data_IF_433741761241
#
_entry.id   IF_433741761241
#
_cell.length_a   1.000
_cell.length_b   1.000
_cell.length_c   1.000
_cell.angle_alpha   90.00
_cell.angle_beta   90.00
_cell.angle_gamma   90.00
#
_symmetry.space_group_name_H-M   'P 1'
#
loop_
_entity.id
_entity.type
_entity.pdbx_description
1 polymer ?
#
# COMPACT_ATOMS: atom_id res chain seq x y z
N UNK A 1 -14.12 -27.82 9.61
CA UNK A 1 -12.96 -27.81 10.27
C UNK A 1 -11.94 -26.66 9.23
N UNK A 2 -11.60 -25.22 9.32
CA UNK A 2 -10.88 -24.59 8.81
C UNK A 2 -9.67 -25.16 8.26
N UNK A 3 -9.35 -25.49 7.16
CA UNK A 3 -7.81 -25.91 6.69
C UNK A 3 -6.95 -25.81 7.02
N UNK A 4 -6.36 -26.76 7.26
CA UNK A 4 -4.75 -26.00 7.72
C UNK A 4 -4.30 -25.73 6.55
N UNK A 5 -3.81 -24.31 6.80
CA UNK A 5 -3.06 -23.17 6.14
C UNK A 5 -2.04 -24.09 5.76
N UNK A 6 -1.58 -23.96 3.52
CA UNK A 6 -1.27 -24.11 2.76
C UNK A 6 0.23 -23.99 3.63
N UNK A 7 1.51 -24.85 3.08
CA UNK A 7 2.84 -24.40 3.48
C UNK A 7 3.07 -23.25 2.58
N UNK A 8 2.49 -22.37 1.47
CA UNK A 8 2.66 -21.40 0.50
C UNK A 8 2.41 -20.95 1.27
N UNK A 9 0.76 -20.72 1.76
CA UNK A 9 -0.15 -19.04 2.77
C UNK A 9 0.98 -19.29 4.32
N UNK A 10 1.41 -20.31 4.94
CA UNK A 10 2.23 -20.11 6.04
C UNK A 10 3.51 -19.39 5.57
N UNK A 11 4.35 -19.31 4.85
CA UNK A 11 5.27 -18.74 4.05
C UNK A 11 5.16 -17.12 3.84
N UNK A 12 4.46 -17.11 3.24
CA UNK A 12 3.73 -15.52 3.02
C UNK A 12 3.37 -14.90 4.24
N UNK A 13 2.82 -15.35 5.07
CA UNK A 13 2.34 -14.97 6.83
C UNK A 13 3.13 -14.45 7.54
N UNK A 14 4.45 -15.98 7.15
CA UNK A 14 5.86 -15.25 7.97
C UNK A 14 6.56 -14.06 7.17
N UNK A 15 6.81 -14.47 5.79
CA UNK A 15 7.49 -13.24 5.03
C UNK A 15 7.03 -11.67 5.08
N UNK A 16 5.78 -11.59 5.25
CA UNK A 16 4.70 -10.43 5.83
C UNK A 16 5.04 -9.87 6.90
N UNK A 17 5.00 -10.37 8.24
CA UNK A 17 5.60 -10.68 9.54
C UNK A 17 7.06 -9.78 9.69
N UNK A 18 7.86 -10.53 9.03
CA UNK A 18 9.15 -10.07 9.42
C UNK A 18 9.56 -8.92 8.51
N UNK A 19 9.01 -9.05 7.14
CA UNK A 19 9.07 -7.55 6.43
C UNK A 19 8.47 -5.97 6.88
N UNK A 20 7.59 -6.90 7.89
CA UNK A 20 7.10 -5.50 8.36
C UNK A 20 7.87 -4.99 10.15
N UNK A 21 8.73 -6.02 10.34
CA UNK A 21 9.71 -6.20 11.48
C UNK A 21 11.39 -5.31 11.14
N UNK A 22 11.83 -6.15 10.20
CA UNK A 22 12.92 -6.10 9.89
C UNK A 22 12.88 -5.57 8.44
N UNK A 23 14.07 -4.81 7.79
CA UNK A 23 14.23 -4.27 6.62
C UNK A 23 14.34 -5.45 5.57
N UNK A 24 14.15 -5.54 4.52
CA UNK A 24 14.01 -6.27 3.85
C UNK A 24 15.51 -7.05 3.26
N UNK A 25 17.07 -6.07 3.27
CA UNK A 25 18.24 -6.43 3.27
C UNK A 25 18.47 -7.47 4.22
N UNK A 26 17.45 -7.19 5.55
CA UNK A 26 17.94 -7.67 6.57
C UNK A 26 17.49 -8.94 7.06
N UNK A 27 16.58 -9.61 6.40
CA UNK A 27 15.46 -10.70 6.01
C UNK A 27 15.41 -11.59 4.95
N UNK A 28 16.47 -12.97 5.37
CA UNK A 28 16.61 -14.22 4.54
C UNK A 28 15.36 -14.93 4.42
N UNK A 29 15.79 -16.29 2.90
CA UNK A 29 14.59 -17.08 2.87
C UNK A 29 14.65 -17.76 3.79
N UNK A 30 16.13 -18.52 4.67
CA UNK A 30 16.29 -19.22 6.10
C UNK A 30 15.55 -18.52 7.15
N UNK A 31 15.49 -17.16 7.14
CA UNK A 31 14.56 -16.58 8.38
C UNK A 31 13.18 -16.86 7.70
N UNK A 32 12.21 -16.39 6.65
CA UNK A 32 11.18 -16.67 6.56
C UNK A 32 10.66 -18.07 6.59
N UNK A 33 11.74 -19.24 5.98
CA UNK A 33 11.44 -20.75 5.87
C UNK A 33 11.45 -21.35 7.51
N UNK A 34 12.37 -20.31 8.59
CA UNK A 34 12.10 -20.94 10.06
C UNK A 34 11.00 -20.52 10.68
N UNK A 35 10.72 -18.86 9.94
CA UNK A 35 9.15 -18.76 10.87
C UNK A 35 8.08 -19.27 10.36
N UNK A 36 8.21 -19.76 9.13
CA UNK A 36 6.71 -20.58 8.14
C UNK A 36 6.75 -22.29 8.79
N UNK A 37 8.09 -22.35 9.39
CA UNK A 37 8.14 -24.11 9.64
C UNK A 37 8.43 -25.00 8.65
N UNK A 38 9.33 -24.52 7.63
CA UNK A 38 9.54 -25.47 6.49
C UNK A 38 10.96 -25.18 5.75
N UNK A 39 11.27 -25.99 5.31
CA UNK A 39 12.67 -26.63 4.39
C UNK A 39 13.00 -25.16 4.08
N UNK A 40 14.03 -24.63 3.92
CA UNK A 40 14.68 -23.33 2.72
C UNK A 40 14.19 -23.70 1.53
N UNK A 41 14.62 -25.01 0.77
CA UNK A 41 14.44 -25.39 -0.34
C UNK A 41 12.72 -25.42 -0.72
N UNK A 42 11.85 -26.30 0.37
CA UNK A 42 10.62 -25.47 -0.33
C UNK A 42 10.33 -24.15 -0.55
N UNK A 43 10.79 -23.13 -0.10
CA UNK A 43 10.45 -21.79 -0.06
C UNK A 43 10.76 -21.28 -1.70
N UNK A 44 12.37 -21.76 -1.68
CA UNK A 44 13.25 -21.53 -3.29
C UNK A 44 11.96 -22.09 -4.35
N UNK A 45 11.53 -23.57 -4.01
CA UNK A 45 10.61 -23.99 -5.25
C UNK A 45 9.35 -24.04 -4.80
N UNK A 46 8.45 -22.92 -4.19
CA UNK A 46 7.00 -22.26 -3.69
C UNK A 46 7.28 -20.89 -4.40
N UNK A 47 8.59 -20.02 -4.47
CA UNK A 47 8.16 -18.89 -4.61
C UNK A 47 9.51 -18.40 -5.73
N UNK A 48 10.59 -19.07 -6.17
CA UNK A 48 11.90 -18.81 -6.14
C UNK A 48 12.70 -17.88 -5.93
N UNK A 49 11.88 -16.77 -5.32
CA UNK A 49 13.00 -15.70 -4.89
C UNK A 49 12.76 -14.75 -3.76
N UNK A 50 13.60 -14.26 -2.98
CA UNK A 50 13.04 -12.94 -2.17
C UNK A 50 12.08 -11.94 -2.18
N UNK A 51 12.99 -11.68 -3.77
CA UNK A 51 11.82 -10.25 -4.39
C UNK A 51 10.45 -10.86 -4.45
N UNK A 52 9.94 -12.09 -5.13
CA UNK A 52 8.98 -12.37 -5.67
C UNK A 52 8.09 -13.05 -4.15
N UNK A 53 8.50 -13.05 -3.35
CA UNK A 53 8.11 -13.31 -1.49
C UNK A 53 7.58 -12.24 -1.10
N UNK A 54 8.33 -11.18 -1.39
CA UNK A 54 8.37 -9.13 -1.15
C UNK A 54 6.93 -8.94 -2.18
N UNK A 55 7.30 -8.94 -3.53
CA UNK A 55 6.12 -8.51 -4.07
C UNK A 55 4.41 -9.43 -3.82
N UNK A 56 4.50 -10.14 -3.52
CA UNK A 56 3.27 -11.35 -2.75
C UNK A 56 2.72 -10.56 -1.56
N UNK A 57 3.55 -10.29 -0.64
CA UNK A 57 3.72 -9.86 0.13
C UNK A 57 2.90 -8.19 0.58
N UNK A 58 2.79 -7.37 -0.64
CA UNK A 58 2.92 -6.52 -0.76
C UNK A 58 1.10 -6.22 -1.60
N UNK A 59 1.28 -7.48 -2.43
CA UNK A 59 0.06 -7.76 -3.22
C UNK A 59 -1.10 -8.34 -1.83
N UNK A 60 -0.48 -9.12 -0.94
CA UNK A 60 -1.54 -9.36 -0.08
C UNK A 60 -2.14 -8.62 0.83
N UNK A 61 -1.03 -7.16 1.18
CA UNK A 61 -1.42 -6.27 1.90
C UNK A 61 -2.46 -5.33 1.45
N UNK A 62 -2.59 -5.12 0.20
CA UNK A 62 -3.35 -4.40 -0.52
C UNK A 62 -4.63 -5.53 -1.15
N UNK A 63 -5.97 -5.11 -0.68
CA UNK A 63 -7.37 -5.88 -1.02
C UNK A 63 -7.39 -5.40 -2.50
N UNK A 64 -6.71 -5.49 -3.76
CA UNK A 64 -6.58 -4.80 -5.13
C UNK A 64 -7.96 -5.40 -5.94
N UNK A 65 -8.28 -6.73 -5.63
CA UNK A 65 -9.43 -7.68 -6.14
C UNK A 65 -10.95 -6.62 -5.77
N UNK A 66 -10.83 -6.37 -4.21
CA UNK A 66 -12.31 -5.58 -3.80
C UNK A 66 -11.82 -3.80 -4.33
N UNK A 67 -10.74 -3.24 -4.54
CA UNK A 67 -10.94 -2.02 -5.04
C UNK A 67 -11.65 -2.36 -6.88
N UNK A 68 -11.11 -3.05 -7.37
CA UNK A 68 -11.71 -3.14 -9.04
C UNK A 68 -12.64 -4.03 -8.93
N UNK A 69 -13.14 -4.06 -7.66
CA UNK A 69 -14.29 -5.29 -8.38
C UNK A 69 -15.57 -4.48 -9.06
N UNK A 70 -16.03 -5.17 -10.25
CA UNK A 70 -17.00 -4.94 -10.62
C UNK A 70 -16.90 -3.88 -11.87
N UNK A 71 -15.69 -3.01 -12.71
CA UNK A 71 -14.96 -2.48 -13.01
C UNK A 71 -15.42 -0.89 -12.32
N UNK A 72 -15.08 -0.36 -11.52
CA UNK A 72 -15.52 0.87 -10.92
C UNK A 72 -15.47 2.03 -11.41
N UNK A 73 -15.89 3.09 -12.24
CA UNK A 73 -15.61 4.30 -12.15
C UNK A 73 -14.51 4.49 -11.19
N UNK A 74 -13.94 6.13 -11.29
CA UNK A 74 -12.95 6.95 -10.99
C UNK A 74 -13.28 6.95 -9.60
N UNK A 75 -14.24 7.82 -9.43
CA UNK A 75 -15.44 7.89 -8.24
C UNK A 75 -15.42 7.19 -6.65
N UNK A 76 -15.85 5.74 -7.76
CA UNK A 76 -15.96 4.71 -6.66
C UNK A 76 -15.09 4.12 -6.33
N UNK A 77 -13.92 3.92 -7.10
CA UNK A 77 -12.03 3.25 -7.24
C UNK A 77 -11.50 4.58 -5.54
N UNK A 78 -11.41 5.56 -5.95
CA UNK A 78 -11.34 6.41 -4.64
C UNK A 78 -12.22 6.73 -3.65
N UNK A 79 -13.02 5.83 -3.45
CA UNK A 79 -14.07 5.89 -2.19
C UNK A 79 -13.83 4.27 -1.66
N UNK A 80 -13.26 3.18 -2.14
CA UNK A 80 -12.93 2.62 -2.03
C UNK A 80 -11.32 2.16 -1.26
N UNK A 81 -10.75 3.02 -2.24
CA UNK A 81 -9.28 2.99 -1.20
C UNK A 81 -9.35 3.87 0.15
N UNK A 82 -10.52 5.27 0.13
CA UNK A 82 -10.16 6.30 1.01
C UNK A 82 -11.17 5.44 2.16
N UNK A 83 -11.71 4.32 2.26
CA UNK A 83 -12.25 3.63 3.08
C UNK A 83 -11.51 2.58 4.07
N UNK A 84 -10.37 1.92 2.75
CA UNK A 84 -8.83 1.30 3.10
C UNK A 84 -8.58 1.61 4.17
N UNK A 85 -8.38 3.04 3.51
CA UNK A 85 -7.31 3.72 4.79
C UNK A 85 -8.13 4.41 6.39
N UNK A 86 -8.88 3.82 6.61
CA UNK A 86 -9.32 3.88 7.50
C UNK A 86 -9.86 2.94 8.37
N UNK A 87 -10.01 1.49 7.56
CA UNK A 87 -10.40 -0.41 7.69
C UNK A 87 -9.28 -0.55 9.30
N UNK A 88 -7.89 0.41 8.87
CA UNK A 88 -7.51 -0.36 9.87
C UNK A 88 -6.76 0.76 11.10
N UNK A 89 -6.92 0.63 12.26
CA UNK A 89 -6.21 1.29 13.34
C UNK A 89 -4.63 1.38 13.51
N UNK A 90 -4.29 2.60 12.61
CA UNK A 90 -2.52 2.04 12.38
C UNK A 90 -1.76 2.38 13.80
N UNK A 91 -2.71 2.43 14.92
CA UNK A 91 -1.79 2.21 16.59
C UNK A 91 -1.48 0.74 16.51
N UNK A 92 -2.42 -0.15 15.70
CA UNK A 92 -2.39 -1.85 16.44
C UNK A 92 -1.53 -2.02 15.21
N UNK A 93 -0.06 -2.41 15.87
CA UNK A 93 0.71 -3.26 15.15
C UNK A 93 0.27 -4.43 14.36
N UNK A 94 -0.60 -4.57 14.19
CA UNK A 94 -1.08 -6.00 13.55
C UNK A 94 -1.60 -5.05 12.15
N UNK A 95 -2.15 -3.74 12.48
CA UNK A 95 -3.05 -2.83 11.28
C UNK A 95 -1.83 -2.38 10.66
N UNK A 96 -0.93 -2.16 11.49
CA UNK A 96 0.10 -0.80 10.92
C UNK A 96 1.36 -1.81 10.18
N UNK A 97 1.56 -2.87 9.89
CA UNK A 97 2.13 -3.82 8.94
C UNK A 97 2.46 -3.46 7.79
N UNK A 98 1.25 -2.73 6.95
CA UNK A 98 1.72 -2.47 5.08
C UNK A 98 2.72 -1.33 5.30
N UNK A 99 2.53 -0.15 6.52
CA UNK A 99 3.12 1.04 6.19
C UNK A 99 4.41 0.35 7.05
N UNK A 100 4.35 -0.41 7.83
CA UNK A 100 5.96 -0.76 8.43
C UNK A 100 6.59 -1.39 7.09
N UNK A 101 5.95 -2.23 6.28
CA UNK A 101 6.76 -2.99 5.74
C UNK A 101 7.20 -2.12 4.31
N UNK A 102 6.25 -0.84 4.17
CA UNK A 102 6.90 0.11 3.54
C UNK A 102 8.20 0.72 3.49
N UNK A 103 7.89 1.53 4.77
CA UNK A 103 8.81 2.82 5.30
C UNK A 103 10.22 1.20 5.89
N UNK A 104 10.33 0.43 6.30
CA UNK A 104 11.60 -0.30 6.53
C UNK A 104 12.01 -0.71 5.67
N UNK A 105 11.68 -1.24 4.58
CA UNK A 105 12.21 -1.41 3.55
C UNK A 105 12.72 -0.58 2.21
N UNK A 106 12.41 1.05 1.88
CA UNK A 106 12.45 1.93 1.75
C UNK A 106 13.91 2.24 1.08
N UNK A 107 14.59 1.91 2.22
CA UNK A 107 16.25 2.40 1.97
C UNK A 107 16.81 1.29 1.20
N UNK A 108 16.46 0.06 0.61
CA UNK A 108 16.82 -0.74 0.12
C UNK A 108 16.52 -0.78 -1.65
N UNK A 109 17.54 -1.07 -1.97
CA UNK A 109 17.23 -0.23 -3.40
C UNK A 109 16.72 -1.35 -4.38
N UNK A 110 16.92 -2.29 -4.18
CA UNK A 110 15.49 -3.68 -4.73
C UNK A 110 14.38 -3.58 -4.17
N UNK A 111 13.66 -3.56 -3.10
CA UNK A 111 12.59 -3.20 -2.53
C UNK A 111 11.75 -2.16 -2.72
N UNK A 112 12.84 -0.98 -2.83
CA UNK A 112 12.01 0.07 -3.73
C UNK A 112 11.82 -0.19 -5.04
N UNK A 113 12.74 -0.66 -5.53
CA UNK A 113 11.73 -1.06 -7.37
C UNK A 113 11.25 -1.79 -7.42
N UNK A 114 10.72 -3.01 -6.14
CA UNK A 114 9.39 -4.25 -6.47
C UNK A 114 8.30 -2.48 -6.05
N UNK A 115 8.50 -1.86 -4.67
CA UNK A 115 7.46 -0.93 -4.32
C UNK A 115 7.19 -0.06 -5.24
N UNK A 116 7.73 0.77 -5.85
CA UNK A 116 7.63 1.59 -6.82
C UNK A 116 7.31 0.82 -8.49
N UNK A 117 6.95 -0.58 -8.59
CA UNK A 117 6.20 -0.93 -9.76
C UNK A 117 4.54 -1.58 -8.90
N UNK A 118 4.95 -2.03 -7.48
CA UNK A 118 3.81 -2.16 -7.12
C UNK A 118 2.62 -1.14 -7.28
N UNK A 119 3.14 -0.03 -6.71
CA UNK A 119 2.10 1.29 -6.59
C UNK A 119 2.28 1.45 -8.48
N UNK A 120 2.68 1.23 -9.36
CA UNK A 120 2.63 1.79 -10.45
C UNK A 120 1.53 1.25 -11.22
N UNK A 121 2.01 -0.27 -11.45
CA UNK A 121 1.15 -0.96 -11.72
C UNK A 121 -0.44 -1.97 -11.52
N UNK A 122 -0.32 -1.82 -10.09
CA UNK A 122 -1.25 -2.45 -8.96
C UNK A 122 -2.43 -1.19 -8.48
N UNK A 123 -1.89 0.12 -8.51
CA UNK A 123 -2.80 1.17 -7.93
C UNK A 123 -3.04 2.33 -9.17
N UNK A 124 -1.77 2.83 -9.51
CA UNK A 124 -1.83 4.28 -10.08
C UNK A 124 -2.24 3.62 -11.52
N UNK A 125 -2.02 2.61 -12.75
CA UNK A 125 -2.50 2.77 -13.59
C UNK A 125 -3.87 2.36 -13.63
N UNK A 126 -4.15 1.03 -12.85
CA UNK A 126 -6.34 0.95 -12.61
C UNK A 126 -6.59 2.54 -12.37
N UNK A 127 -6.20 3.01 -11.53
CA UNK A 127 -6.99 4.19 -11.27
C UNK A 127 -6.90 5.59 -12.26
N UNK A 128 -5.85 5.49 -12.90
CA UNK A 128 -5.24 6.43 -14.09
C UNK A 128 -6.20 6.03 -15.65
N UNK A 129 -6.73 4.78 -15.68
CA UNK A 129 -8.08 4.36 -16.29
C UNK A 129 -9.27 4.60 -16.10
N UNK A 130 -9.05 4.31 -14.82
CA UNK A 130 -11.09 4.79 -14.30
C UNK A 130 -11.12 6.08 -14.82
N UNK A 131 -10.55 6.92 -14.39
CA UNK A 131 -10.40 8.46 -14.41
C UNK A 131 -10.48 9.04 -16.16
N UNK A 132 -9.88 7.95 -17.09
CA UNK A 132 -9.56 8.17 -18.52
C UNK A 132 -8.23 8.54 -18.99
N UNK A 133 -7.42 8.70 -17.82
CA UNK A 133 -6.35 9.26 -18.21
C UNK A 133 -5.24 8.32 -18.99
N UNK A 134 -4.64 8.42 -19.45
CA UNK A 134 -3.58 7.78 -20.61
C UNK A 134 -1.93 7.60 -19.62
N UNK A 135 -2.17 8.88 -19.14
CA UNK A 135 -0.68 9.19 -17.80
C UNK A 135 -0.86 9.09 -16.53
N UNK A 136 -0.21 7.94 -16.09
CA UNK A 136 -0.43 7.80 -14.39
C UNK A 136 -0.32 8.78 -13.69
N UNK A 137 0.41 9.84 -13.90
CA UNK A 137 0.83 11.06 -12.73
C UNK A 137 0.06 11.34 -12.32
N UNK A 138 -1.03 11.65 -12.19
CA UNK A 138 -1.98 12.47 -11.59
C UNK A 138 -2.22 11.11 -10.61
N UNK A 139 -2.46 10.11 -10.65
CA UNK A 139 -3.29 8.43 -9.85
C UNK A 139 -1.58 8.82 -8.86
N UNK A 140 -0.75 8.96 -9.34
CA UNK A 140 0.79 8.45 -8.57
C UNK A 140 0.82 9.75 -7.86
N UNK A 141 0.55 10.90 -7.86
CA UNK A 141 -0.04 11.80 -7.45
C UNK A 141 -0.93 12.03 -5.99
N UNK A 142 -2.26 11.36 -6.55
CA UNK A 142 -3.41 11.26 -5.41
C UNK A 142 -2.38 9.87 -4.47
N UNK A 143 -1.78 9.18 -4.64
CA UNK A 143 -1.61 8.43 -4.26
C UNK A 143 -0.48 8.44 -3.27
N UNK A 144 0.44 9.43 -3.74
CA UNK A 144 1.20 9.78 -2.41
C UNK A 144 0.57 11.20 -1.25
N UNK A 145 -0.61 11.73 -1.75
CA UNK A 145 -1.56 12.39 -0.58
C UNK A 145 -1.92 11.34 0.18
N UNK A 146 -2.33 10.17 -0.60
CA UNK A 146 -2.94 9.35 0.53
C UNK A 146 -2.08 8.61 1.27
N UNK A 147 -0.60 8.52 0.65
CA UNK A 147 0.45 7.61 1.41
C UNK A 147 0.98 8.42 2.73
N UNK A 148 0.86 9.97 2.17
CA UNK A 148 1.09 10.76 3.32
C UNK A 148 0.18 11.21 4.18
N UNK A 149 -0.77 11.24 4.15
CA UNK A 149 -2.07 11.04 5.28
C UNK A 149 -2.04 10.24 6.13
N UNK A 150 -2.03 8.73 5.40
CA UNK A 150 -1.90 7.80 6.36
C UNK A 150 -0.74 7.47 7.00
N UNK A 151 0.60 7.93 6.79
CA UNK A 151 1.67 7.94 7.19
C UNK A 151 1.86 8.76 8.39
N UNK A 152 1.47 10.10 8.14
CA UNK A 152 1.10 10.79 9.19
C UNK A 152 0.53 10.71 10.51
N UNK A 153 -0.52 10.27 9.93
CA UNK A 153 -1.87 10.06 10.94
C UNK A 153 -1.67 8.76 11.73
N UNK A 154 -0.75 7.87 11.30
CA UNK A 154 -0.20 6.46 11.79
C UNK A 154 0.84 6.77 12.92
N UNK A 155 2.49 7.51 12.04
CA UNK A 155 3.16 7.04 12.85
C UNK A 155 3.36 8.68 14.12
N UNK A 156 2.80 9.77 13.06
CA UNK A 156 3.33 10.85 14.39
C UNK A 156 1.65 11.62 15.09
N UNK A 157 0.29 10.83 14.66
CA UNK A 157 -1.25 11.08 15.27
C UNK A 157 -1.01 12.18 15.95
N UNK A 158 -1.27 13.53 15.48
CA UNK A 158 -1.05 14.49 15.86
C UNK A 158 -2.95 14.54 16.98
N UNK A 159 -2.95 15.33 17.65
CA UNK A 159 -3.92 15.35 18.63
C UNK A 159 -4.77 16.08 17.71
N UNK A 160 -4.75 17.26 17.22
CA UNK A 160 -5.41 17.83 16.34
C UNK A 160 -6.07 17.17 15.41
N UNK A 161 -5.00 16.72 14.59
CA UNK A 161 -5.46 16.02 13.51
C UNK A 161 -6.70 14.77 14.30
N UNK A 162 -6.39 14.09 14.85
CA UNK A 162 -7.12 12.93 15.88
C UNK A 162 -8.25 13.27 16.12
N UNK A 163 -8.17 14.75 16.68
CA UNK A 163 -9.84 15.53 17.08
C UNK A 163 -10.48 15.93 16.30
N UNK A 164 -10.61 15.73 14.84
CA UNK A 164 -11.41 15.48 13.86
C UNK A 164 -12.31 14.49 13.48
N UNK A 165 -13.62 14.43 13.47
CA UNK A 165 -14.34 13.42 13.35
C UNK A 165 -14.10 12.33 11.98
N UNK A 166 -13.95 10.76 12.20
CA UNK A 166 -12.86 10.07 10.90
C UNK A 166 -13.92 10.94 9.94
N UNK A 167 -15.09 10.62 9.92
CA UNK A 167 -15.72 10.86 8.72
C UNK A 167 -15.83 12.37 7.82
N UNK A 168 -15.11 13.09 8.71
CA UNK A 168 -14.39 14.31 8.12
C UNK A 168 -13.71 14.15 8.07
N UNK A 169 -12.39 13.51 8.10
CA UNK A 169 -11.45 13.01 7.90
C UNK A 169 -11.21 12.54 6.76
N UNK A 170 -12.41 11.50 6.43
CA UNK A 170 -12.49 10.81 5.33
C UNK A 170 -13.07 11.65 3.94
N UNK A 171 -13.67 12.32 4.16
CA UNK A 171 -14.48 13.12 3.01
C UNK A 171 -13.54 14.24 2.39
N UNK A 172 -12.63 14.67 3.45
CA UNK A 172 -11.48 15.62 3.24
C UNK A 172 -10.46 15.10 2.05
N UNK A 173 -9.85 13.81 2.45
CA UNK A 173 -9.19 13.16 1.94
C UNK A 173 -9.67 13.06 0.83
N UNK A 174 -11.17 11.69 0.49
CA UNK A 174 -11.90 11.86 -0.79
C UNK A 174 -11.45 13.06 -1.67
N UNK A 175 -12.04 14.10 -1.03
CA UNK A 175 -12.01 15.43 -1.89
C UNK A 175 -11.34 16.00 -2.61
N UNK A 176 -9.62 15.57 -1.71
CA UNK A 176 -8.52 15.88 -2.07
C UNK A 176 -8.12 14.84 -2.91
N UNK A 177 -8.18 13.56 -3.36
CA UNK A 177 -7.96 12.66 -3.87
C UNK A 177 -8.52 13.07 -5.55
N UNK A 178 -9.62 13.19 -5.24
CA UNK A 178 -10.52 13.56 -6.30
C UNK A 178 -10.40 14.91 -7.12
N UNK A 179 -9.63 15.58 -6.78
CA UNK A 179 -9.31 16.65 -7.15
C UNK A 179 -7.87 17.12 -7.95
N UNK A 180 -7.50 16.14 -7.30
CA UNK A 180 -6.01 15.38 -8.05
C UNK A 180 -5.48 14.65 -9.05
N UNK A 181 -7.43 14.09 -9.18
CA UNK A 181 -7.40 13.36 -10.73
C UNK A 181 -8.04 14.09 -11.87
N UNK A 182 -8.82 14.68 -11.17
CA UNK A 182 -9.92 15.90 -12.22
C UNK A 182 -8.45 17.01 -13.04
N UNK A 183 -8.52 17.23 -14.41
CA UNK A 183 -7.87 18.13 -15.47
C UNK A 183 -8.85 19.38 -14.66
N UNK A 184 -7.75 20.70 -14.39
CA UNK A 184 -8.60 21.51 -14.00
C UNK A 184 -7.70 22.40 -13.17
N UNK A 185 -6.70 21.76 -12.45
CA UNK A 185 -6.35 22.78 -11.29
C UNK A 185 -4.98 23.30 -11.59
N UNK A 186 -4.89 23.58 -13.44
CA UNK A 186 -3.20 24.22 -13.72
C UNK A 186 -3.79 25.72 -14.17
N UNK A 187 -5.40 26.08 -14.49
CA UNK A 187 -5.44 27.51 -14.44
C UNK A 187 -6.28 28.48 -13.66
N UNK A 188 -4.67 28.85 -12.58
CA UNK A 188 -4.93 30.34 -11.93
C UNK A 188 -5.45 30.22 -10.43
N UNK A 189 -5.06 29.11 -9.52
CA UNK A 189 -5.69 29.13 -8.06
C UNK A 189 -3.91 29.24 -7.23
N UNK A 190 -3.09 29.08 -7.85
CA UNK A 190 -2.01 28.96 -7.11
C UNK A 190 -0.67 29.38 -7.57
N UNK A 191 -0.60 31.07 -7.65
CA UNK A 191 0.62 31.21 -8.27
C UNK A 191 1.87 31.10 -7.54
N UNK A 192 2.59 30.13 -7.59
CA UNK A 192 3.51 29.42 -7.73
C UNK A 192 4.14 29.70 -8.63
N UNK A 193 5.54 30.90 -7.84
CA UNK A 193 6.42 30.90 -8.59
C UNK A 193 7.55 30.46 -7.91
N UNK A 194 8.52 29.56 -8.77
CA UNK A 194 9.59 28.59 -8.61
C UNK A 194 10.40 30.36 -8.31
N UNK A 195 11.46 29.90 -7.00
CA UNK A 195 12.37 30.88 -6.13
C UNK A 195 13.29 30.81 -7.02
#
# INVERSE_FOLDING_TARGET
MPGQATGKERILASAMLLFARMPYSDTSLRDIAAAAGVDVAYVHRAFGSKAEIFRQALLALAPLDDIAAGDPDGATMINRICELAFLRDPRKVEDGRPLHLLTQSSRCSEARAIIAQFFGTSLALPLSRAFGHADPGRAHFALSLLSGFVTHRAIFGPADLLAIPEADQRQMLQTALMNAMLPGCSDGVFGWRPI
#
